data_IF_054650560596
#
_entry.id   IF_054650560596
#
_cell.length_a   1.000
_cell.length_b   1.000
_cell.length_c   1.000
_cell.angle_alpha   90.00
_cell.angle_beta   90.00
_cell.angle_gamma   90.00
#
_symmetry.space_group_name_H-M   'P 1'
#
loop_
_entity.id
_entity.type
_entity.pdbx_description
1 polymer ?
#
# COMPACT_ATOMS: atom_id res chain seq x y z
N UNK A 1 17.74 21.18 21.65
CA UNK A 1 16.26 20.95 20.66
C UNK A 1 16.38 19.74 19.33
N UNK A 2 17.14 18.67 19.71
CA UNK A 2 17.27 17.68 18.35
C UNK A 2 16.71 16.48 18.50
N UNK A 3 15.63 16.33 19.09
CA UNK A 3 14.69 14.47 19.79
C UNK A 3 13.63 14.62 18.18
N UNK A 4 13.13 16.02 17.55
CA UNK A 4 12.38 15.86 16.79
C UNK A 4 12.75 14.85 15.24
N UNK A 5 14.15 15.27 14.82
CA UNK A 5 14.62 14.59 13.51
C UNK A 5 14.74 12.93 13.52
N UNK A 6 15.18 12.55 14.30
CA UNK A 6 15.31 10.59 14.78
C UNK A 6 14.10 10.39 14.33
N UNK A 7 13.00 10.74 15.54
CA UNK A 7 12.05 9.66 15.74
C UNK A 7 11.48 9.97 14.16
N UNK A 8 11.18 11.02 13.12
CA UNK A 8 10.40 10.97 12.13
C UNK A 8 11.09 10.07 11.27
N UNK A 9 12.74 9.37 10.86
CA UNK A 9 12.90 8.98 9.94
C UNK A 9 13.16 7.48 10.43
N UNK A 10 12.81 6.92 11.79
CA UNK A 10 12.58 5.96 12.01
C UNK A 10 10.60 5.55 12.08
N UNK A 11 10.25 6.56 12.04
CA UNK A 11 8.51 6.28 11.37
C UNK A 11 8.41 6.45 9.97
N UNK A 12 9.81 7.06 9.12
CA UNK A 12 9.04 6.56 7.72
C UNK A 12 9.89 5.51 7.38
N UNK A 13 11.00 4.79 8.55
CA UNK A 13 11.30 3.26 7.68
C UNK A 13 10.53 2.57 8.49
N UNK A 14 9.52 2.52 9.41
CA UNK A 14 8.60 1.78 9.76
C UNK A 14 7.30 1.84 9.48
N UNK A 15 6.94 2.75 8.66
CA UNK A 15 5.58 3.23 7.99
C UNK A 15 6.08 2.44 6.76
N UNK A 16 6.72 2.71 5.58
CA UNK A 16 7.35 2.38 4.71
C UNK A 16 7.20 0.47 4.79
N UNK A 17 8.16 0.05 6.06
CA UNK A 17 7.87 -1.70 5.63
C UNK A 17 6.59 -1.83 6.06
N UNK A 18 5.59 -1.29 6.94
CA UNK A 18 4.65 -1.70 7.45
C UNK A 18 3.87 -1.54 6.29
N UNK A 19 3.81 -0.68 5.14
CA UNK A 19 2.40 -0.84 3.97
C UNK A 19 3.58 -1.59 2.94
N UNK A 20 4.88 -1.86 2.68
CA UNK A 20 5.47 -2.53 1.78
C UNK A 20 4.46 -4.22 1.98
N UNK A 21 4.86 -4.43 3.66
CA UNK A 21 4.46 -5.63 4.22
C UNK A 21 2.91 -5.99 4.29
N UNK A 22 2.07 -4.91 4.62
CA UNK A 22 0.28 -5.28 4.01
C UNK A 22 0.11 -5.05 2.22
N UNK A 23 1.16 -4.91 1.36
CA UNK A 23 0.81 -5.00 0.01
C UNK A 23 1.31 -6.07 -0.49
N UNK A 24 2.37 -6.69 0.32
CA UNK A 24 2.73 -8.40 0.38
C UNK A 24 1.77 -9.41 0.57
N UNK A 25 1.29 -8.95 2.06
CA UNK A 25 0.42 -9.92 2.14
C UNK A 25 -1.29 -10.02 1.60
N UNK A 26 -1.50 -8.33 0.75
CA UNK A 26 -2.41 -8.64 -0.03
C UNK A 26 -2.42 -9.21 -1.58
N UNK A 27 -0.97 -9.15 -1.76
CA UNK A 27 -0.93 -10.13 -3.05
C UNK A 27 -0.88 -11.25 -2.56
N UNK A 28 -0.45 -12.15 -1.56
CA UNK A 28 -0.81 -13.51 -1.17
C UNK A 28 -2.25 -13.76 -1.29
N UNK A 29 -2.60 -12.75 -0.27
CA UNK A 29 -4.29 -13.41 0.04
C UNK A 29 -5.09 -13.17 -1.63
N UNK A 30 -4.96 -12.59 -2.42
CA UNK A 30 -5.01 -12.76 -3.73
C UNK A 30 -4.55 -13.85 -4.62
N UNK A 31 -3.53 -14.63 -4.18
CA UNK A 31 -3.14 -15.83 -4.88
C UNK A 31 -3.65 -17.10 -4.30
N UNK A 32 -4.07 -16.79 -2.77
CA UNK A 32 -4.56 -17.87 -2.11
C UNK A 32 -6.07 -17.90 -2.29
N UNK A 33 -7.02 -16.90 -2.94
CA UNK A 33 -8.19 -17.51 -3.46
C UNK A 33 -7.95 -17.53 -4.66
N UNK A 34 -6.98 -17.34 -5.99
CA UNK A 34 -7.12 -18.17 -6.92
C UNK A 34 -6.96 -19.58 -7.14
N UNK A 35 -6.29 -19.89 -5.92
CA UNK A 35 -6.14 -21.24 -5.48
C UNK A 35 -6.98 -22.05 -4.89
N UNK A 36 -8.32 -21.12 -4.94
CA UNK A 36 -9.48 -21.97 -4.56
C UNK A 36 -9.85 -21.94 -2.86
N UNK A 37 -8.89 -21.60 -2.14
CA UNK A 37 -9.12 -21.15 -0.97
C UNK A 37 -10.27 -20.03 -0.41
N UNK A 38 -11.35 -20.10 -0.60
CA UNK A 38 -12.28 -19.50 -0.87
C UNK A 38 -12.57 -18.37 0.80
N UNK A 39 -13.11 -19.65 1.90
CA UNK A 39 -13.05 -18.66 3.10
C UNK A 39 -12.10 -18.30 3.93
N UNK A 40 -11.03 -18.74 3.33
CA UNK A 40 -10.02 -18.17 4.40
C UNK A 40 -9.26 -17.43 3.46
N UNK A 41 -9.06 -17.08 2.43
CA UNK A 41 -8.63 -16.38 1.09
C UNK A 41 -9.55 -14.60 1.46
N UNK A 42 -11.13 -15.00 1.57
CA UNK A 42 -11.84 -13.56 1.74
C UNK A 42 -11.10 -12.93 3.25
N UNK A 43 -10.92 -13.89 3.68
CA UNK A 43 -10.92 -12.89 5.51
C UNK A 43 -9.73 -12.57 5.35
N UNK A 44 -8.33 -13.05 5.15
CA UNK A 44 -7.15 -12.74 4.35
C UNK A 44 -6.61 -11.47 3.69
N UNK A 45 -7.85 -11.64 2.76
CA UNK A 45 -7.57 -10.71 1.76
C UNK A 45 -8.18 -9.12 2.58
N UNK A 46 -9.62 -9.29 3.09
CA UNK A 46 -10.14 -7.81 3.72
C UNK A 46 -9.38 -7.77 5.11
N UNK A 47 -8.39 -8.53 5.68
CA UNK A 47 -7.50 -8.18 6.87
C UNK A 47 -6.62 -7.38 5.95
N UNK A 48 -5.93 -7.89 4.99
CA UNK A 48 -4.56 -7.33 3.72
C UNK A 48 -5.25 -5.64 3.83
N UNK A 49 -6.43 -6.06 3.57
CA UNK A 49 -6.70 -4.22 2.81
C UNK A 49 -6.56 -2.83 3.76
N UNK A 50 -7.37 -3.82 5.47
CA UNK A 50 -7.77 -2.86 6.32
C UNK A 50 -6.13 -2.48 6.92
N UNK A 51 -5.36 -3.28 6.79
CA UNK A 51 -3.70 -3.17 7.41
C UNK A 51 -3.13 -2.61 6.21
N UNK A 52 -3.29 -2.53 5.22
CA UNK A 52 -2.97 -1.78 3.81
C UNK A 52 -3.50 -0.20 3.95
N UNK A 53 -4.66 0.07 4.34
CA UNK A 53 -5.12 1.56 4.40
C UNK A 53 -4.53 2.01 5.92
N UNK A 54 -4.55 1.19 7.11
CA UNK A 54 -3.88 1.88 8.10
C UNK A 54 -2.37 2.03 7.82
N UNK A 55 -1.69 1.66 7.19
CA UNK A 55 -0.46 1.95 7.00
C UNK A 55 -0.44 2.77 5.82
N UNK A 56 -0.75 2.96 5.07
CA UNK A 56 -1.24 4.16 4.00
C UNK A 56 -0.97 5.53 4.92
N UNK A 57 -2.51 5.40 5.41
CA UNK A 57 -2.41 6.96 6.84
C UNK A 57 -1.56 6.75 7.66
N UNK A 58 -0.61 6.34 8.16
CA UNK A 58 0.56 6.33 8.94
C UNK A 58 1.34 6.50 8.14
N UNK A 59 1.76 6.02 6.57
CA UNK A 59 2.41 6.79 6.29
C UNK A 59 2.49 8.65 5.40
N UNK A 60 1.25 8.52 5.02
CA UNK A 60 0.90 10.00 4.39
C UNK A 60 0.94 11.10 5.84
N UNK A 61 -0.05 10.24 7.01
CA UNK A 61 0.68 11.64 8.25
C UNK A 61 2.00 12.09 8.54
N UNK A 62 2.90 11.51 7.94
CA UNK A 62 4.56 11.49 8.28
C UNK A 62 4.76 11.76 6.64
N UNK A 63 4.74 12.68 6.70
CA UNK A 63 5.35 13.16 4.84
C UNK A 63 6.51 13.10 4.84
N UNK A 64 6.45 12.58 3.36
CA UNK A 64 7.90 12.47 2.65
C UNK A 64 8.64 13.56 1.95
N UNK A 65 9.69 13.83 3.29
CA UNK A 65 10.86 14.19 2.16
C UNK A 65 11.46 13.34 1.22
N UNK A 66 11.42 13.30 0.09
CA UNK A 66 12.49 12.72 -1.04
C UNK A 66 13.92 12.77 -0.13
N UNK A 67 14.74 12.19 0.02
CA UNK A 67 15.73 12.17 0.23
C UNK A 67 16.30 11.49 -1.38
N UNK A 68 17.17 12.43 -2.07
CA UNK A 68 17.85 12.38 -3.01
C UNK A 68 18.64 11.38 -3.20
N UNK A 69 18.66 10.57 -2.87
CA UNK A 69 20.13 9.33 -2.78
C UNK A 69 19.69 7.92 -3.56
N UNK A 70 18.62 8.00 -4.12
CA UNK A 70 18.35 6.03 -5.02
C UNK A 70 18.49 6.81 -6.41
N UNK A 71 19.60 6.12 -7.23
CA UNK A 71 19.54 6.40 -8.82
C UNK A 71 17.86 6.47 -9.91
N UNK A 72 17.71 7.13 -10.04
CA UNK A 72 16.83 7.92 -10.87
C UNK A 72 15.67 6.51 -10.93
N UNK A 73 15.68 5.24 -12.03
CA UNK A 73 14.83 4.55 -11.39
C UNK A 73 13.88 4.15 -10.63
N UNK A 74 14.50 4.02 -9.50
CA UNK A 74 14.29 3.32 -7.66
C UNK A 74 13.52 4.48 -7.38
N UNK A 75 14.15 5.94 -7.06
CA UNK A 75 12.92 6.76 -7.10
C UNK A 75 11.80 6.87 -7.78
N UNK A 76 11.86 6.96 -8.92
CA UNK A 76 10.45 7.15 -9.93
C UNK A 76 9.81 5.82 -9.55
N UNK A 77 10.58 4.79 -8.93
CA UNK A 77 9.40 3.29 -8.78
C UNK A 77 8.78 3.21 -7.49
N UNK A 78 9.05 3.87 -6.38
CA UNK A 78 8.71 4.26 -5.05
C UNK A 78 8.41 5.09 -5.09
N UNK A 79 8.22 6.32 -6.27
CA UNK A 79 7.53 7.11 -6.04
C UNK A 79 5.69 6.51 -6.57
N UNK A 80 5.69 6.18 -7.70
CA UNK A 80 4.86 5.16 -8.43
C UNK A 80 3.89 4.41 -7.69
N UNK A 81 5.08 3.46 -6.23
CA UNK A 81 4.26 3.18 -5.42
C UNK A 81 3.55 3.71 -4.22
N UNK A 82 4.17 4.76 -4.00
CA UNK A 82 3.02 5.91 -3.06
C UNK A 82 2.31 6.57 -3.86
N UNK A 83 1.90 7.06 -4.81
CA UNK A 83 0.81 7.26 -5.67
C UNK A 83 -0.11 6.02 -5.78
N UNK A 84 0.28 4.56 -6.25
CA UNK A 84 -0.67 3.70 -6.07
C UNK A 84 -1.46 3.62 -4.48
N UNK A 85 -0.44 4.00 -3.43
CA UNK A 85 -1.08 3.79 -2.35
C UNK A 85 -2.04 4.60 -2.16
N UNK A 86 -1.81 6.33 -2.66
CA UNK A 86 -2.86 7.51 -2.57
C UNK A 86 -4.32 6.93 -2.91
N UNK A 87 -4.38 6.72 -4.06
CA UNK A 87 -5.22 5.83 -5.08
C UNK A 87 -6.11 4.95 -4.17
N UNK A 88 -5.01 3.67 -3.81
CA UNK A 88 -6.01 2.59 -2.85
C UNK A 88 -7.06 3.62 -1.79
N UNK A 89 -6.20 4.32 -1.04
CA UNK A 89 -6.51 4.99 0.12
C UNK A 89 -8.39 5.60 -0.26
N UNK A 90 -7.87 6.66 -1.30
CA UNK A 90 -9.11 7.31 -1.77
C UNK A 90 -10.15 6.25 -2.15
N UNK A 91 -10.04 5.08 -2.74
CA UNK A 91 -11.02 4.22 -3.25
C UNK A 91 -11.34 3.26 -2.30
N UNK A 92 -10.78 3.23 -1.08
CA UNK A 92 -11.16 2.78 -0.06
C UNK A 92 -12.07 3.34 0.83
N UNK A 93 -11.77 4.55 1.38
CA UNK A 93 -12.81 5.74 1.77
C UNK A 93 -13.85 5.92 0.87
N UNK A 94 -14.07 5.76 -0.56
CA UNK A 94 -15.01 6.50 -1.24
C UNK A 94 -16.31 4.85 -1.05
N UNK A 95 -15.35 3.74 -0.95
CA UNK A 95 -16.31 2.46 -0.87
C UNK A 95 -16.96 1.72 0.34
N UNK A 96 -15.77 3.10 1.74
CA UNK A 96 -16.38 3.00 2.69
C UNK A 96 -17.69 3.83 3.22
N UNK A 97 -17.34 4.84 2.45
CA UNK A 97 -18.66 5.85 2.56
C UNK A 97 -20.04 5.16 1.50
N UNK A 98 -19.59 4.55 1.01
CA UNK A 98 -21.34 3.92 -0.07
C UNK A 98 -20.17 1.97 0.13
N UNK A 99 -20.62 1.46 0.66
CA UNK A 99 -20.83 -0.26 0.12
C UNK A 99 -21.75 -1.10 -0.62
N UNK A 100 -22.66 -0.10 -1.00
CA UNK A 100 -23.90 -0.60 -2.41
C UNK A 100 -23.23 -0.01 -3.69
N UNK A 101 -22.38 0.98 -3.97
CA UNK A 101 -21.57 1.42 -5.29
C UNK A 101 -20.87 0.47 -5.73
N UNK A 102 -21.64 0.03 -6.43
CA UNK A 102 -20.30 -1.04 -7.55
C UNK A 102 -19.70 -0.12 -8.52
N UNK A 103 -19.53 0.62 -8.69
CA UNK A 103 -18.29 1.76 -8.70
C UNK A 103 -17.31 2.10 -7.97
N UNK A 104 -17.35 2.16 -6.82
CA UNK A 104 -16.58 2.20 -5.81
C UNK A 104 -16.22 1.05 -5.82
N UNK A 105 -16.83 -0.28 -5.69
CA UNK A 105 -16.34 -1.42 -5.70
C UNK A 105 -15.38 -1.61 -7.06
N UNK A 106 -15.30 -1.55 -7.87
CA UNK A 106 -14.55 -1.76 -8.95
C UNK A 106 -13.20 -0.18 -9.04
N UNK A 107 -13.96 0.67 -8.38
CA UNK A 107 -12.25 1.31 -8.36
C UNK A 107 -11.27 0.75 -7.30
N UNK A 108 -11.98 0.40 -5.75
CA UNK A 108 -10.89 0.06 -5.00
C UNK A 108 -10.62 -1.36 -5.88
N UNK A 109 -11.19 -2.25 -6.40
CA UNK A 109 -10.20 -3.64 -6.99
C UNK A 109 -9.11 -3.24 -7.90
N UNK A 110 -9.29 -1.96 -8.84
CA UNK A 110 -8.45 -1.46 -9.65
C UNK A 110 -7.02 -1.16 -9.06
N UNK A 111 -7.48 -0.53 -7.92
CA UNK A 111 -6.48 0.22 -6.63
C UNK A 111 -5.54 -0.45 -5.99
N UNK A 112 -6.35 -2.30 -5.78
CA UNK A 112 -5.50 -2.79 -5.35
C UNK A 112 -4.62 -3.42 -6.30
N UNK A 113 -5.21 -3.50 -7.45
CA UNK A 113 -4.12 -4.22 -8.48
C UNK A 113 -2.86 -3.41 -8.59
N UNK A 114 -3.25 -2.12 -8.42
CA UNK A 114 -2.46 -1.01 -9.03
C UNK A 114 -1.40 -1.15 -7.97
N UNK A 115 -1.41 -1.50 -7.20
CA UNK A 115 -0.52 -1.11 -5.51
C UNK A 115 0.50 -2.61 -5.64
N UNK A 116 -0.51 -3.50 -5.95
CA UNK A 116 0.64 -5.45 -6.25
C UNK A 116 1.42 -4.49 -7.57
N UNK A 117 0.74 -4.26 -8.36
CA UNK A 117 1.66 -4.05 -9.48
C UNK A 117 2.79 -3.45 -9.48
N UNK A 118 2.27 -1.80 -8.67
CA UNK A 118 4.20 -1.02 -8.50
C UNK A 118 5.11 -1.65 -7.28
N UNK A 119 4.26 -2.82 -6.54
CA UNK A 119 5.21 -3.23 -5.32
C UNK A 119 6.10 -4.31 -6.40
N UNK A 120 5.55 -4.71 -7.18
CA UNK A 120 6.51 -5.84 -7.97
C UNK A 120 7.20 -5.28 -9.10
N UNK A 121 7.30 -4.00 -9.26
CA UNK A 121 8.22 -3.12 -10.00
C UNK A 121 9.19 -2.78 -8.68
N UNK A 122 8.91 -2.37 -8.05
CA UNK A 122 9.72 -1.72 -6.83
C UNK A 122 10.57 -2.95 -6.59
N UNK A 123 10.06 -4.25 -6.55
CA UNK A 123 10.73 -5.85 -6.14
C UNK A 123 11.74 -5.66 -6.95
N UNK A 124 11.14 -5.84 -8.41
CA UNK A 124 11.83 -5.96 -9.37
C UNK A 124 13.63 -4.98 -9.51
N UNK A 125 13.54 -3.44 -9.07
CA UNK A 125 14.42 -2.49 -9.21
C UNK A 125 15.25 -2.75 -7.91
N UNK A 126 14.71 -3.45 -7.08
CA UNK A 126 15.72 -3.81 -6.07
C UNK A 126 16.82 -5.17 -5.84
N UNK A 127 16.35 -6.12 -6.98
CA UNK A 127 17.15 -7.20 -7.03
C UNK A 127 17.54 -7.43 -8.02
#
# INVERSE_FOLDING_TARGET
MTTTTLHRVSALSGGAQAVVAAARELREAKQFLRAGHLVRGVQRHERAKRELYQATHALTGSGPTPTESGGAPLLDSFQAFLVALQDFRGAYDRRRADTSDGHATRALIEAEKKVIGELGRLEHVLN
#
